data_IF_522508802929
#
_entry.id   IF_522508802929
#
_cell.length_a   1.000
_cell.length_b   1.000
_cell.length_c   1.000
_cell.angle_alpha   90.00
_cell.angle_beta   90.00
_cell.angle_gamma   90.00
#
_symmetry.space_group_name_H-M   'P 1'
#
loop_
_entity.id
_entity.type
_entity.pdbx_description
1 polymer ?
#
# COMPACT_ATOMS: atom_id res chain seq x y z
N UNK A 1 73.92 -37.05 0.76
CA UNK A 1 72.60 -37.74 0.60
C UNK A 1 71.35 -36.70 0.17
N UNK A 2 71.49 -36.72 -0.78
CA UNK A 2 70.63 -35.71 -2.02
C UNK A 2 69.34 -36.35 -2.15
N UNK A 3 68.70 -35.84 -1.54
CA UNK A 3 66.97 -35.92 -1.61
C UNK A 3 66.13 -34.59 -3.03
N UNK A 4 66.96 -34.47 -3.86
CA UNK A 4 66.19 -33.97 -5.09
C UNK A 4 64.74 -34.57 -5.27
N UNK A 5 63.17 -33.24 -4.57
CA UNK A 5 62.19 -33.49 -5.14
C UNK A 5 61.81 -32.54 -6.24
N UNK A 6 61.89 -33.06 -7.56
CA UNK A 6 61.83 -32.34 -8.62
C UNK A 6 60.09 -31.72 -8.69
N UNK A 7 59.46 -30.60 -9.32
CA UNK A 7 58.68 -30.11 -9.20
C UNK A 7 57.21 -30.61 -10.05
N UNK A 8 56.97 -31.96 -9.57
CA UNK A 8 55.69 -32.60 -10.35
C UNK A 8 54.59 -31.92 -10.86
N UNK A 9 54.63 -31.57 -12.04
CA UNK A 9 53.13 -31.73 -12.35
C UNK A 9 51.79 -31.29 -11.81
N UNK A 10 51.32 -29.27 -11.43
CA UNK A 10 50.63 -29.60 -11.26
C UNK A 10 49.39 -28.84 -12.39
N UNK A 11 49.56 -29.33 -13.35
CA UNK A 11 49.51 -28.91 -15.07
C UNK A 11 48.11 -29.63 -15.56
N UNK A 12 47.51 -30.75 -15.05
CA UNK A 12 47.03 -31.53 -15.96
C UNK A 12 45.61 -31.28 -15.48
N UNK A 13 44.76 -30.63 -14.99
CA UNK A 13 43.90 -30.30 -14.37
C UNK A 13 43.19 -28.85 -15.19
N UNK A 14 43.77 -28.04 -15.69
CA UNK A 14 43.20 -26.87 -16.26
C UNK A 14 42.75 -27.27 -18.28
N UNK A 15 42.53 -28.05 -18.75
CA UNK A 15 42.69 -28.23 -20.02
C UNK A 15 41.11 -29.27 -20.49
N UNK A 16 40.03 -29.19 -19.30
CA UNK A 16 38.61 -30.04 -19.43
C UNK A 16 37.86 -29.09 -19.76
N UNK A 17 37.35 -28.62 -21.18
CA UNK A 17 36.15 -28.26 -21.56
C UNK A 17 35.99 -26.86 -20.97
N UNK A 18 36.53 -26.39 -22.20
CA UNK A 18 36.38 -24.24 -22.23
C UNK A 18 35.11 -24.71 -23.32
N UNK A 19 34.76 -25.76 -24.04
CA UNK A 19 33.54 -25.97 -24.78
C UNK A 19 31.98 -26.49 -24.27
N UNK A 20 32.64 -26.77 -23.24
CA UNK A 20 31.44 -27.28 -22.10
C UNK A 20 30.68 -26.51 -20.90
N UNK A 21 31.91 -25.39 -20.86
CA UNK A 21 31.77 -24.10 -19.59
C UNK A 21 30.86 -23.59 -20.37
N UNK A 22 31.19 -22.92 -21.70
CA UNK A 22 30.95 -21.73 -22.77
C UNK A 22 29.18 -22.31 -23.26
N UNK A 23 28.57 -23.61 -23.53
CA UNK A 23 27.08 -24.23 -23.55
C UNK A 23 26.39 -23.97 -22.52
N UNK A 24 26.79 -24.39 -21.14
CA UNK A 24 26.95 -24.85 -19.65
C UNK A 24 25.91 -23.05 -19.64
N UNK A 25 27.25 -21.93 -19.65
CA UNK A 25 26.63 -20.82 -19.50
C UNK A 25 25.31 -20.11 -20.20
N UNK A 26 25.66 -20.65 -21.75
CA UNK A 26 24.84 -20.09 -22.93
C UNK A 26 22.88 -20.50 -22.18
N UNK A 27 23.45 -21.87 -21.64
CA UNK A 27 22.23 -22.77 -21.01
C UNK A 27 21.55 -21.74 -19.78
N UNK A 28 22.12 -21.67 -18.69
CA UNK A 28 21.95 -21.21 -17.56
C UNK A 28 21.62 -19.98 -17.81
N UNK A 29 22.02 -18.65 -19.16
CA UNK A 29 21.69 -17.40 -18.86
C UNK A 29 20.47 -17.37 -19.97
N UNK A 30 19.83 -18.55 -20.70
CA UNK A 30 18.68 -18.84 -21.49
C UNK A 30 17.81 -18.82 -20.27
N UNK A 31 17.95 -19.79 -19.60
CA UNK A 31 16.85 -20.54 -18.41
C UNK A 31 16.97 -19.31 -17.50
N UNK A 32 17.52 -17.82 -17.23
CA UNK A 32 17.52 -16.85 -16.29
C UNK A 32 16.59 -16.23 -16.85
N UNK A 33 17.05 -16.23 -18.54
CA UNK A 33 15.84 -15.18 -19.12
C UNK A 33 14.79 -15.78 -19.21
N UNK A 34 14.22 -16.67 -19.71
CA UNK A 34 12.89 -17.54 -19.80
C UNK A 34 12.23 -17.35 -18.36
N UNK A 35 12.70 -17.67 -16.94
CA UNK A 35 12.14 -17.59 -16.12
C UNK A 35 11.96 -15.97 -15.43
N UNK A 36 13.11 -15.47 -16.18
CA UNK A 36 12.60 -13.66 -16.07
C UNK A 36 11.53 -13.07 -16.50
N UNK A 37 11.29 -13.90 -18.14
CA UNK A 37 9.50 -13.65 -18.64
C UNK A 37 8.64 -14.14 -18.09
N UNK A 38 8.95 -15.22 -17.64
CA UNK A 38 7.80 -15.68 -17.28
C UNK A 38 7.28 -15.25 -15.38
N UNK A 39 8.35 -14.49 -15.07
CA UNK A 39 8.08 -13.72 -13.62
C UNK A 39 7.45 -12.45 -13.38
N UNK A 40 8.12 -12.08 -14.66
CA UNK A 40 8.18 -10.67 -15.03
C UNK A 40 6.68 -10.13 -14.60
N UNK A 41 5.26 -10.59 -15.33
CA UNK A 41 4.23 -9.79 -14.91
C UNK A 41 3.75 -10.11 -12.89
N UNK A 42 4.47 -10.81 -12.26
CA UNK A 42 4.52 -11.03 -11.01
C UNK A 42 5.27 -9.59 -9.95
N UNK A 43 5.88 -9.39 -10.84
CA UNK A 43 6.80 -8.28 -10.19
C UNK A 43 6.69 -6.68 -10.45
N UNK A 44 6.04 -6.36 -12.07
CA UNK A 44 5.70 -5.39 -12.77
C UNK A 44 4.24 -5.80 -13.35
N UNK A 45 3.26 -4.48 -13.46
CA UNK A 45 2.23 -3.82 -13.90
C UNK A 45 2.10 -3.95 -15.14
N UNK A 46 2.77 -4.94 -15.75
CA UNK A 46 2.75 -5.20 -17.36
C UNK A 46 2.00 -5.92 -18.08
N UNK A 47 0.50 -6.43 -17.40
CA UNK A 47 -0.44 -7.07 -17.75
C UNK A 47 -1.82 -6.27 -16.97
N UNK A 48 -2.86 -5.94 -18.22
CA UNK A 48 -4.29 -6.35 -17.68
C UNK A 48 -4.40 -6.53 -16.83
N UNK A 49 -5.27 -6.46 -15.63
CA UNK A 49 -5.45 -6.83 -14.15
C UNK A 49 -5.79 -8.47 -14.92
N UNK A 50 -7.33 -8.16 -15.05
CA UNK A 50 -7.69 -9.24 -15.39
C UNK A 50 -7.29 -10.61 -16.13
N UNK A 51 -6.52 -9.96 -17.27
CA UNK A 51 -5.39 -10.85 -17.73
C UNK A 51 -4.51 -11.54 -17.00
N UNK A 52 -3.68 -10.67 -16.04
CA UNK A 52 -2.88 -11.03 -14.87
C UNK A 52 -3.51 -12.05 -13.93
N UNK A 53 -4.77 -11.60 -13.02
CA UNK A 53 -5.55 -12.28 -12.59
C UNK A 53 -5.46 -13.89 -13.28
N UNK A 54 -5.70 -14.29 -14.35
CA UNK A 54 -5.87 -15.77 -15.23
C UNK A 54 -4.42 -16.03 -15.57
N UNK A 55 -3.14 -14.87 -15.53
CA UNK A 55 -1.69 -15.86 -15.58
C UNK A 55 -1.60 -16.36 -14.42
N UNK A 56 -1.84 -15.63 -13.17
CA UNK A 56 -1.17 -16.33 -11.99
C UNK A 56 -1.88 -17.78 -11.89
N UNK A 57 -3.68 -17.80 -12.05
CA UNK A 57 -4.46 -19.20 -11.92
C UNK A 57 -3.71 -20.02 -13.01
N UNK A 58 -3.53 -20.11 -14.50
CA UNK A 58 -2.79 -20.64 -15.18
C UNK A 58 -1.30 -21.20 -14.66
N UNK A 59 -0.53 -20.50 -13.44
CA UNK A 59 0.55 -21.12 -13.44
C UNK A 59 0.49 -22.01 -12.27
N UNK A 60 -0.75 -21.84 -11.40
CA UNK A 60 -0.96 -22.45 -9.83
C UNK A 60 -0.63 -21.43 -8.59
N UNK A 61 -0.79 -19.98 -9.46
CA UNK A 61 -0.32 -19.53 -7.70
C UNK A 61 -1.21 -18.61 -7.37
N UNK A 62 -1.32 -18.82 -6.32
CA UNK A 62 -3.08 -17.72 -5.02
C UNK A 62 -1.88 -17.15 -4.71
N UNK A 63 -3.01 -15.95 -4.76
CA UNK A 63 -2.26 -14.88 -3.96
C UNK A 63 -1.57 -14.44 -2.79
N UNK A 64 -0.44 -14.54 -2.25
CA UNK A 64 -0.20 -13.95 -1.38
C UNK A 64 -0.18 -13.07 -0.90
N UNK A 65 0.36 -12.63 0.84
CA UNK A 65 0.54 -11.16 1.49
C UNK A 65 1.63 -11.73 2.41
N UNK A 66 2.63 -10.99 2.55
CA UNK A 66 3.49 -10.89 4.05
C UNK A 66 3.27 -10.26 5.11
N UNK A 67 1.71 -10.24 4.99
CA UNK A 67 0.91 -9.33 6.60
C UNK A 67 -0.39 -10.48 6.31
N UNK A 68 -0.45 -11.53 7.76
CA UNK A 68 -1.66 -12.36 7.99
C UNK A 68 -2.86 -11.47 7.99
N UNK A 69 -3.28 -11.02 6.50
CA UNK A 69 -4.52 -10.38 6.07
C UNK A 69 -5.82 -11.70 5.06
N UNK A 70 -6.45 -11.23 5.06
CA UNK A 70 -7.30 -11.36 4.40
C UNK A 70 -7.78 -11.19 2.66
N UNK A 71 -6.68 -12.33 2.11
CA UNK A 71 -6.68 -12.12 0.44
C UNK A 71 -7.76 -11.75 -0.56
N UNK A 72 -7.44 -10.79 -1.41
CA UNK A 72 -8.44 -11.11 -2.74
C UNK A 72 -7.68 -11.62 -3.94
N UNK A 73 -8.50 -11.40 -4.76
CA UNK A 73 -7.97 -12.02 -5.98
C UNK A 73 -6.36 -11.38 -6.68
N UNK A 74 -5.98 -10.82 -6.18
CA UNK A 74 -4.48 -10.47 -6.25
C UNK A 74 -3.02 -10.00 -5.13
N UNK A 75 -1.97 -10.20 -5.27
CA UNK A 75 -1.27 -10.19 -4.17
C UNK A 75 -1.61 -9.07 -3.63
N UNK A 76 -1.14 -8.74 -2.46
CA UNK A 76 -0.75 -7.58 -2.00
C UNK A 76 -0.45 -6.14 -2.81
N UNK A 77 0.76 -6.71 -2.99
CA UNK A 77 1.58 -5.44 -3.61
C UNK A 77 0.89 -5.07 -5.29
N UNK A 78 0.01 -5.85 -5.62
CA UNK A 78 -0.56 -5.17 -6.92
C UNK A 78 -2.04 -4.88 -6.44
N UNK A 79 -2.95 -5.02 -5.17
CA UNK A 79 -3.77 -4.61 -4.80
C UNK A 79 -3.63 -3.33 -3.78
N UNK A 80 -2.51 -3.65 -3.35
CA UNK A 80 -2.09 -1.71 -2.96
C UNK A 80 -2.33 -0.72 -3.95
N UNK A 81 -2.15 -1.03 -5.25
CA UNK A 81 -2.16 -0.23 -6.46
C UNK A 81 -3.67 0.54 -6.65
N UNK A 82 -4.72 0.10 -6.12
CA UNK A 82 -6.49 -0.09 -6.37
C UNK A 82 -6.93 1.00 -5.11
N UNK A 83 -7.85 1.06 -6.09
CA UNK A 83 -9.24 2.00 -4.86
C UNK A 83 -8.79 3.32 -4.73
N UNK A 84 -7.05 3.75 -4.70
CA UNK A 84 -7.05 5.01 -4.02
C UNK A 84 -7.76 6.55 -4.90
N UNK A 85 -7.99 6.31 -5.77
CA UNK A 85 -8.85 7.26 -6.82
C UNK A 85 -10.03 7.42 -6.29
N UNK A 86 -10.96 5.98 -6.00
CA UNK A 86 -12.12 6.07 -5.48
C UNK A 86 -12.41 6.62 -4.15
N UNK A 87 -11.62 6.02 -2.89
CA UNK A 87 -11.45 6.74 -1.99
C UNK A 87 -11.39 8.44 -2.17
N UNK A 88 -10.78 8.92 -2.39
CA UNK A 88 -10.58 10.26 -2.57
C UNK A 88 -11.08 11.04 -3.60
N UNK A 89 -12.03 10.31 -4.05
CA UNK A 89 -13.41 10.97 -4.79
C UNK A 89 -14.50 11.49 -3.90
N UNK A 90 -14.52 9.94 -3.24
CA UNK A 90 -15.28 9.97 -1.83
C UNK A 90 -15.08 11.46 -0.79
N UNK A 91 -13.52 11.13 -0.33
CA UNK A 91 -13.63 12.53 0.17
C UNK A 91 -13.76 14.10 0.12
N UNK A 92 -13.45 13.69 -0.92
CA UNK A 92 -13.46 15.10 -1.88
C UNK A 92 -14.60 15.45 -2.05
N UNK A 93 -16.12 14.61 -2.87
CA UNK A 93 -17.63 14.69 -2.38
C UNK A 93 -17.83 14.84 -0.72
N UNK A 94 -17.39 14.34 -0.04
CA UNK A 94 -17.67 14.65 1.34
C UNK A 94 -17.08 16.37 1.39
N UNK A 95 -16.09 16.41 1.25
CA UNK A 95 -15.31 17.50 1.58
C UNK A 95 -16.32 18.89 0.89
N UNK A 96 -16.77 18.50 -0.38
CA UNK A 96 -17.65 19.57 -1.13
C UNK A 96 -18.77 20.04 -0.88
N UNK A 97 -19.73 18.91 0.10
CA UNK A 97 -20.81 19.58 0.74
C UNK A 97 -20.42 19.91 2.32
N UNK A 98 -19.69 19.90 2.78
CA UNK A 98 -19.43 21.61 3.68
C UNK A 98 -19.51 22.93 2.96
N UNK A 99 -20.02 23.15 4.54
CA UNK A 99 -20.03 25.26 4.48
C UNK A 99 -18.74 25.32 3.91
N UNK A 100 -18.44 26.81 3.94
CA UNK A 100 -17.35 27.69 3.51
C UNK A 100 -16.62 27.78 4.99
N UNK A 101 -17.47 27.79 5.81
CA UNK A 101 -17.03 28.12 7.49
C UNK A 101 -16.47 26.82 8.11
N UNK A 102 -17.19 25.73 7.76
CA UNK A 102 -16.51 24.31 7.92
C UNK A 102 -15.33 23.79 7.52
N UNK A 103 -15.36 24.20 5.89
CA UNK A 103 -14.05 23.89 5.15
C UNK A 103 -12.76 24.60 5.71
N UNK A 104 -12.69 25.70 6.69
CA UNK A 104 -11.51 26.34 7.21
C UNK A 104 -11.08 25.47 8.47
N UNK A 105 -12.24 24.58 9.00
CA UNK A 105 -11.37 24.06 10.28
C UNK A 105 -11.50 22.37 10.07
N UNK A 106 -12.19 22.00 8.78
CA UNK A 106 -11.67 20.73 8.49
C UNK A 106 -10.62 19.83 8.21
N UNK A 107 -10.43 19.05 8.53
CA UNK A 107 -9.34 17.69 8.12
C UNK A 107 -10.14 16.21 7.47
N UNK A 108 -9.29 15.56 7.20
CA UNK A 108 -9.11 14.29 6.67
C UNK A 108 -8.35 13.19 7.88
N UNK A 109 -9.20 12.82 8.36
CA UNK A 109 -8.59 11.60 8.90
C UNK A 109 -8.69 10.27 8.51
N UNK A 110 -7.47 9.35 8.00
CA UNK A 110 -7.10 7.74 8.00
C UNK A 110 -7.06 6.93 8.82
N UNK A 111 -7.28 6.03 9.15
CA UNK A 111 -7.25 4.72 9.89
C UNK A 111 -5.66 4.44 9.69
N UNK A 112 -4.66 4.30 8.46
CA UNK A 112 -3.46 4.33 8.56
C UNK A 112 -3.00 5.36 7.42
N UNK A 113 -1.39 5.01 7.50
CA UNK A 113 -0.85 6.49 6.24
C UNK A 113 -0.68 6.05 5.27
N UNK A 114 -1.41 4.98 4.53
CA UNK A 114 -1.66 4.58 3.06
C UNK A 114 -2.99 5.53 2.51
N UNK A 115 -4.17 5.75 3.39
CA UNK A 115 -5.23 6.26 3.73
C UNK A 115 -4.98 7.94 3.57
N UNK A 116 -4.06 8.01 4.59
CA UNK A 116 -3.63 9.65 4.62
C UNK A 116 -2.88 10.21 3.36
N UNK A 117 -1.84 9.47 3.11
CA UNK A 117 -0.88 9.63 2.10
C UNK A 117 -1.88 9.77 0.70
N UNK A 118 -2.66 8.80 0.62
CA UNK A 118 -3.57 9.42 -0.87
C UNK A 118 -4.32 10.25 -0.85
N UNK A 119 -5.04 10.83 0.09
CA UNK A 119 -5.27 12.29 -0.09
C UNK A 119 -4.60 12.89 -0.01
N UNK A 120 -3.38 12.96 1.07
CA UNK A 120 -2.31 14.62 0.77
C UNK A 120 -2.02 14.36 -0.78
N UNK A 121 -1.87 13.21 -1.76
CA UNK A 121 -1.18 13.09 -2.92
C UNK A 121 -1.80 13.44 -3.98
N UNK A 122 -2.84 12.72 -4.02
CA UNK A 122 -4.26 12.67 -4.91
C UNK A 122 -5.28 13.39 -4.90
N UNK A 123 -5.52 14.47 -3.54
CA UNK A 123 -6.57 14.98 -3.38
C UNK A 123 -6.33 16.25 -3.20
N UNK A 124 -4.72 17.11 -2.93
CA UNK A 124 -4.21 18.04 -3.21
C UNK A 124 -4.50 18.62 -5.11
N UNK A 125 -4.86 18.20 -6.35
CA UNK A 125 -5.67 18.50 -7.03
C UNK A 125 -6.82 18.98 -6.63
N UNK A 126 -7.60 18.35 -6.05
CA UNK A 126 -9.07 18.55 -5.48
C UNK A 126 -9.18 19.60 -4.42
N UNK A 127 -8.24 20.20 -4.09
CA UNK A 127 -8.27 21.01 -3.14
C UNK A 127 -8.68 20.64 -1.58
N UNK A 128 -7.98 19.27 -1.07
CA UNK A 128 -8.30 18.78 -0.29
C UNK A 128 -7.18 19.48 0.68
N UNK A 129 -7.94 19.52 2.06
CA UNK A 129 -6.82 19.60 3.44
C UNK A 129 -6.35 18.44 3.42
N UNK A 130 -4.71 18.83 4.44
CA UNK A 130 -3.72 18.00 4.81
C UNK A 130 -4.53 16.71 5.30
N UNK A 131 -4.11 15.43 5.10
CA UNK A 131 -4.87 14.31 5.89
C UNK A 131 -3.82 14.29 7.33
N UNK A 132 -5.14 13.41 8.51
CA UNK A 132 -3.70 12.95 9.73
C UNK A 132 -4.45 11.52 10.23
N UNK A 133 -3.15 11.27 10.62
CA UNK A 133 -3.38 9.71 10.99
C UNK A 133 -2.69 9.10 12.13
N UNK A 134 -3.32 8.04 13.13
CA UNK A 134 -2.59 8.16 14.19
C UNK A 134 -1.43 6.84 14.04
N UNK A 135 -1.16 6.68 12.51
CA UNK A 135 -0.09 5.59 12.50
C UNK A 135 1.19 6.40 11.67
N UNK A 136 2.13 5.96 12.21
CA UNK A 136 3.38 5.98 11.96
C UNK A 136 3.66 7.98 11.70
N UNK A 137 4.31 8.12 10.68
CA UNK A 137 5.49 9.46 10.75
C UNK A 137 3.83 10.56 11.06
N UNK A 138 2.35 10.34 10.57
CA UNK A 138 1.36 11.03 10.41
C UNK A 138 1.44 11.43 11.73
N UNK A 139 1.57 10.23 12.64
CA UNK A 139 1.36 10.71 13.92
C UNK A 139 1.96 11.72 14.94
N UNK A 140 3.48 11.64 14.04
CA UNK A 140 4.18 12.67 14.36
C UNK A 140 4.08 13.98 13.82
N UNK A 141 3.63 14.43 12.56
CA UNK A 141 3.31 15.53 12.04
C UNK A 141 1.89 16.09 12.96
N UNK A 142 1.04 15.10 13.46
CA UNK A 142 -0.04 15.70 13.91
C UNK A 142 -1.45 16.01 13.57
N UNK A 143 -2.49 16.90 14.04
CA UNK A 143 -2.89 17.59 13.26
C UNK A 143 -3.69 19.12 13.12
N UNK A 144 -1.96 19.67 13.54
CA UNK A 144 -1.64 20.91 12.79
C UNK A 144 -1.94 22.32 14.42
N UNK A 145 -1.88 23.31 13.36
CA UNK A 145 -2.01 24.12 14.55
C UNK A 145 -3.29 24.73 14.63
N UNK A 146 -4.44 24.76 13.59
CA UNK A 146 -5.67 25.19 13.59
C UNK A 146 -6.25 24.63 14.27
N UNK A 147 -7.45 24.63 15.07
CA UNK A 147 -9.11 24.35 15.28
C UNK A 147 -9.32 23.39 14.32
N UNK A 148 -9.68 22.36 14.44
CA UNK A 148 -10.51 21.28 14.38
C UNK A 148 -12.23 21.07 14.78
N UNK A 149 -12.79 21.41 13.81
CA UNK A 149 -14.49 21.04 14.21
C UNK A 149 -15.01 20.11 13.77
N UNK A 150 -14.68 20.11 12.43
CA UNK A 150 -15.29 18.84 11.12
C UNK A 150 -13.84 17.94 10.77
N UNK A 151 -14.52 16.49 10.56
CA UNK A 151 -13.27 15.54 10.19
C UNK A 151 -14.39 14.90 9.16
N UNK A 152 -13.33 14.58 8.36
CA UNK A 152 -13.68 13.77 7.04
C UNK A 152 -13.17 12.56 7.58
N UNK A 153 -13.81 11.40 7.74
CA UNK A 153 -13.31 10.00 8.53
C UNK A 153 -13.23 8.99 7.04
N UNK A 154 -12.21 8.06 7.15
CA UNK A 154 -12.18 7.36 6.30
C UNK A 154 -12.19 5.56 6.98
N UNK A 155 -13.09 5.67 6.80
CA UNK A 155 -12.95 3.84 7.80
C UNK A 155 -13.57 3.82 9.34
N UNK A 156 -12.81 3.15 10.17
CA UNK A 156 -12.93 3.34 11.30
C UNK A 156 -14.79 2.76 11.84
N UNK A 157 -14.70 2.03 13.17
CA UNK A 157 -16.11 1.72 13.56
C UNK A 157 -17.08 2.83 14.10
N UNK A 158 -18.25 2.95 13.79
CA UNK A 158 -19.16 3.80 13.71
C UNK A 158 -19.60 4.20 15.21
N UNK A 159 -19.09 2.98 16.13
CA UNK A 159 -19.64 3.30 17.64
C UNK A 159 -18.69 4.08 17.86
N UNK A 160 -16.94 4.19 17.63
CA UNK A 160 -16.12 4.23 18.19
C UNK A 160 -15.73 5.99 17.74
N UNK A 161 -16.36 5.82 16.58
CA UNK A 161 -16.54 7.27 16.21
C UNK A 161 -17.09 8.03 16.70
N UNK A 162 -18.49 7.78 17.13
CA UNK A 162 -19.27 8.29 17.99
C UNK A 162 -18.99 8.41 19.87
N UNK A 163 -18.21 8.16 19.54
CA UNK A 163 -17.61 8.61 21.40
C UNK A 163 -16.33 10.12 21.12
N UNK A 164 -16.02 10.17 19.63
CA UNK A 164 -15.47 11.55 19.40
C UNK A 164 -16.39 12.76 19.20
N UNK A 165 -17.43 12.50 18.47
CA UNK A 165 -18.04 13.52 17.54
C UNK A 165 -19.44 13.00 18.12
N UNK A 166 -20.39 14.39 17.77
CA UNK A 166 -22.14 14.06 18.47
C UNK A 166 -22.83 13.77 16.97
N UNK A 167 -22.55 14.01 15.71
CA UNK A 167 -22.67 14.05 14.46
C UNK A 167 -22.22 13.30 13.35
N UNK A 168 -22.39 12.93 12.90
CA UNK A 168 -21.87 11.40 11.64
C UNK A 168 -22.84 11.10 11.04
N UNK A 169 -22.22 11.48 9.35
CA UNK A 169 -22.94 11.74 8.57
C UNK A 169 -21.96 10.80 7.56
N UNK A 170 -23.31 9.58 6.89
CA UNK A 170 -22.17 8.66 6.19
C UNK A 170 -22.53 9.07 4.69
N UNK A 171 -21.31 9.45 3.80
CA UNK A 171 -21.17 10.23 2.60
C UNK A 171 -21.53 8.87 1.29
N UNK A 172 -20.59 7.94 1.83
CA UNK A 172 -20.25 6.76 0.94
C UNK A 172 -19.82 5.61 1.56
N UNK A 173 -19.39 4.64 0.74
CA UNK A 173 -18.29 4.00 1.31
C UNK A 173 -17.40 3.92 -0.35
N UNK A 174 -16.22 2.63 -0.13
CA UNK A 174 -15.17 2.80 -0.88
C UNK A 174 -15.56 1.56 -1.67
N UNK A 175 -15.59 1.01 -2.88
CA UNK A 175 -16.21 0.18 -3.87
C UNK A 175 -15.40 -0.52 -4.87
N UNK A 176 -13.68 -0.30 -4.74
CA UNK A 176 -12.89 -0.91 -5.69
C UNK A 176 -12.66 -2.22 -5.65
N UNK A 177 -13.21 -3.04 -7.00
CA UNK A 177 -13.33 -4.66 -6.92
C UNK A 177 -11.49 -5.06 -6.77
N UNK A 178 -10.68 -4.79 -7.09
CA UNK A 178 -9.08 -4.88 -6.97
C UNK A 178 -8.28 -4.27 -5.81
N UNK A 179 -8.67 -3.69 -4.85
CA UNK A 179 -8.47 -3.46 -3.40
C UNK A 179 -7.71 -4.69 -2.66
N UNK A 180 -7.24 -4.24 -1.34
CA UNK A 180 -7.16 -5.34 -0.20
C UNK A 180 -8.76 -5.82 -0.04
N UNK A 181 -9.07 -6.93 0.63
CA UNK A 181 -10.57 -6.46 1.04
C UNK A 181 -10.91 -5.54 1.96
N UNK A 182 -9.84 -5.60 3.34
CA UNK A 182 -10.03 -4.80 4.65
C UNK A 182 -10.04 -3.12 3.84
N UNK A 183 -9.80 -2.82 2.89
CA UNK A 183 -9.82 -1.82 2.30
C UNK A 183 -11.44 -1.63 1.28
N UNK A 184 -12.01 -2.25 1.24
CA UNK A 184 -13.23 -2.44 0.81
C UNK A 184 -14.93 -2.17 1.49
N UNK A 185 -15.56 -1.13 0.97
CA UNK A 185 -16.66 -0.98 2.02
C UNK A 185 -16.33 0.12 3.29
N UNK A 186 -15.29 0.35 3.34
CA UNK A 186 -14.89 1.11 4.01
C UNK A 186 -15.94 2.83 3.97
N UNK A 187 -16.48 3.20 5.07
CA UNK A 187 -17.45 4.63 4.94
C UNK A 187 -16.17 5.41 5.00
N UNK A 188 -16.81 6.88 4.66
CA UNK A 188 -16.31 7.69 4.12
C UNK A 188 -17.41 8.82 4.68
N UNK A 189 -17.31 9.52 5.76
CA UNK A 189 -18.14 10.46 6.90
C UNK A 189 -17.73 11.53 7.33
N UNK A 190 -18.37 12.47 7.81
CA UNK A 190 -18.41 13.54 7.75
C UNK A 190 -18.81 13.71 9.34
N UNK A 191 -17.63 13.71 10.10
CA UNK A 191 -17.92 13.94 11.33
C UNK A 191 -18.14 15.62 12.26
N UNK A 192 -18.81 16.24 12.97
CA UNK A 192 -19.41 17.28 13.18
C UNK A 192 -19.54 17.41 15.12
N UNK A 193 -19.18 18.64 15.48
CA UNK A 193 -19.31 18.69 16.67
C UNK A 193 -18.13 17.47 17.70
N UNK A 194 -17.01 18.05 17.49
CA UNK A 194 -16.44 17.22 18.35
C UNK A 194 -16.66 17.44 20.21
N UNK A 195 -16.41 16.22 21.11
CA UNK A 195 -17.28 15.70 21.90
C UNK A 195 -15.68 16.26 22.67
N UNK A 196 -14.54 16.45 22.10
CA UNK A 196 -13.55 16.25 22.91
C UNK A 196 -12.19 17.39 22.13
N UNK A 197 -11.36 18.11 22.39
CA UNK A 197 -10.28 18.42 22.19
C UNK A 197 -9.55 17.08 21.15
N UNK A 198 -9.48 17.29 19.37
CA UNK A 198 -8.84 16.51 19.11
C UNK A 198 -7.57 16.79 19.12
N UNK A 199 -6.53 17.62 19.36
CA UNK A 199 -5.22 17.73 19.85
C UNK A 199 -5.18 16.81 20.92
N UNK A 200 -5.65 16.99 22.04
CA UNK A 200 -5.58 16.28 23.22
C UNK A 200 -6.28 14.90 23.25
N UNK A 201 -7.02 14.78 22.20
CA UNK A 201 -7.21 13.11 21.79
C UNK A 201 -5.69 12.17 21.20
N UNK A 202 -5.20 13.25 19.84
CA UNK A 202 -4.27 12.66 18.80
C UNK A 202 -3.21 11.39 19.58
N UNK A 203 -2.78 11.79 21.20
CA UNK A 203 -2.24 11.19 21.47
C UNK A 203 -2.07 9.70 21.66
N UNK A 204 -3.98 9.92 22.13
CA UNK A 204 -4.27 8.14 22.38
C UNK A 204 -4.14 7.62 21.10
N UNK A 205 -4.66 8.25 19.94
CA UNK A 205 -4.49 7.74 18.33
C UNK A 205 -3.06 7.03 17.98
N UNK A 206 -2.26 6.84 19.00
CA UNK A 206 -0.94 6.44 18.12
C UNK A 206 -0.93 4.74 17.81
N UNK A 207 -0.79 4.79 16.87
CA UNK A 207 -0.39 3.33 16.08
C UNK A 207 1.04 3.15 15.32
N UNK A 208 2.05 2.55 15.79
CA UNK A 208 3.46 2.44 15.08
C UNK A 208 3.38 0.66 15.21
N UNK A 209 3.70 0.59 13.67
CA UNK A 209 4.32 -1.08 13.49
C UNK A 209 5.34 -1.05 12.47
#
# INVERSE_FOLDING_TARGET
MDFGRGPGDVRILARGDAHGSRWVRAALAGLIVVFGVIALPFALPVLPIETFVKYQTALGQTPATDEQQTMGALPQHYADMFGWDDMVSLVARAYSELTPEEKQHARVFGQNYGEAGAVDVLGRRLGLPHAMSGHNSYWLWGPGSEPVDVVIIIGGDRQDNAQFFEDIEIVGQTSSPWSMPYERGLDVSIARKPKVNLREACPRLKQFI
#
